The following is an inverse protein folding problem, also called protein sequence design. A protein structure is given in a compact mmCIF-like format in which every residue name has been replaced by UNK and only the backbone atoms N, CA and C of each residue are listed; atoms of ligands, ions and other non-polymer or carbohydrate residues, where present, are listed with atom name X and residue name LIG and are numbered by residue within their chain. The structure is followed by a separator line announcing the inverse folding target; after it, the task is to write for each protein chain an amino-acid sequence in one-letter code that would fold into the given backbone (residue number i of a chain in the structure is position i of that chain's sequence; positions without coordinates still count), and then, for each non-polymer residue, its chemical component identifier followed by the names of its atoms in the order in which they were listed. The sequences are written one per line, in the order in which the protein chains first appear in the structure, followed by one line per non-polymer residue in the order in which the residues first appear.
data_IF_231614643463
#
_entry.id   IF_231614643463
#
_cell.length_a   1.000
_cell.length_b   1.000
_cell.length_c   1.000
_cell.angle_alpha   90.00
_cell.angle_beta   90.00
_cell.angle_gamma   90.00
#
_symmetry.space_group_name_H-M   'P 1'
#
loop_
_entity.id
_entity.type
_entity.pdbx_description
1 polymer ?
#
# COMPACT_ATOMS: atom_id res chain seq x y z
N UNK A 1 -27.40 -3.94 33.40
CA UNK A 1 -27.28 -4.47 31.77
C UNK A 1 -28.24 -4.05 30.86
N UNK A 2 -28.07 -3.14 30.00
CA UNK A 2 -28.99 -2.61 28.59
C UNK A 2 -28.95 -4.04 27.99
N UNK A 3 -29.75 -5.32 27.31
CA UNK A 3 -29.63 -5.68 26.63
C UNK A 3 -29.34 -5.05 25.11
N UNK A 4 -28.51 -5.65 24.75
CA UNK A 4 -27.99 -5.31 23.26
C UNK A 4 -28.93 -5.82 22.20
N UNK A 5 -29.27 -4.68 21.59
CA UNK A 5 -30.15 -5.25 20.64
C UNK A 5 -29.48 -5.83 19.37
N UNK A 6 -29.16 -6.87 19.23
CA UNK A 6 -28.23 -7.53 18.06
C UNK A 6 -29.02 -7.00 16.63
N UNK A 7 -30.16 -7.19 16.50
CA UNK A 7 -30.94 -7.69 15.50
C UNK A 7 -30.93 -5.96 15.02
N UNK A 8 -31.23 -5.05 15.31
CA UNK A 8 -31.04 -3.99 15.05
C UNK A 8 -29.91 -3.28 14.66
N UNK A 9 -29.24 -3.72 15.35
CA UNK A 9 -27.62 -3.53 14.97
C UNK A 9 -27.03 -4.75 13.96
N UNK A 10 -27.79 -5.30 13.51
CA UNK A 10 -27.12 -5.90 12.40
C UNK A 10 -27.96 -5.33 10.94
N UNK A 11 -29.23 -4.70 11.25
CA UNK A 11 -30.21 -4.22 9.99
C UNK A 11 -29.21 -3.13 9.55
N UNK A 12 -29.17 -2.02 10.78
CA UNK A 12 -28.24 -0.76 10.67
C UNK A 12 -26.67 -0.87 10.13
N UNK A 13 -26.43 -1.71 10.42
CA UNK A 13 -25.06 -1.78 9.48
C UNK A 13 -25.22 -2.76 7.78
N UNK A 14 -26.36 -3.67 7.75
CA UNK A 14 -26.46 -3.52 6.64
C UNK A 14 -26.96 -3.06 5.38
N UNK A 15 -27.85 -2.28 5.84
CA UNK A 15 -28.15 -0.80 5.75
C UNK A 15 -27.66 0.63 5.19
N UNK A 16 -26.40 0.22 6.25
CA UNK A 16 -24.93 1.44 6.28
C UNK A 16 -24.01 1.01 4.85
N UNK A 17 -23.79 -0.50 4.76
CA UNK A 17 -23.00 -0.49 4.00
C UNK A 17 -23.92 -0.79 2.47
N UNK A 18 -24.64 -1.47 2.47
CA UNK A 18 -25.72 -1.26 1.19
C UNK A 18 -25.69 -0.18 0.49
N UNK A 19 -25.83 1.26 1.44
CA UNK A 19 -26.33 2.81 0.81
C UNK A 19 -24.68 3.38 0.75
N UNK A 20 -23.55 2.59 0.73
CA UNK A 20 -22.35 2.78 0.59
C UNK A 20 -21.72 4.09 1.67
N UNK A 21 -22.02 4.46 3.01
CA UNK A 21 -22.18 5.40 3.75
C UNK A 21 -20.71 5.28 4.75
N UNK A 22 -20.43 3.72 4.73
CA UNK A 22 -19.14 3.31 5.32
C UNK A 22 -18.88 1.94 4.96
N UNK A 23 -17.47 1.74 4.94
CA UNK A 23 -16.92 0.31 4.86
C UNK A 23 -17.19 -0.87 5.94
N UNK A 24 -17.51 -1.99 5.44
CA UNK A 24 -18.39 -2.92 6.32
C UNK A 24 -17.86 -3.29 7.78
N UNK A 25 -16.27 -2.75 7.64
CA UNK A 25 -15.69 -2.99 9.36
C UNK A 25 -16.28 -2.07 9.90
N UNK A 26 -15.75 -0.55 9.22
CA UNK A 26 -16.10 0.49 10.57
C UNK A 26 -17.69 0.51 10.86
N UNK A 27 -18.69 -0.12 9.66
CA UNK A 27 -20.24 -0.24 10.71
C UNK A 27 -20.46 -1.46 11.29
N UNK A 28 -19.56 -2.45 11.85
CA UNK A 28 -19.23 -2.96 12.67
C UNK A 28 -19.01 -2.63 13.92
N UNK A 29 -18.05 -2.19 13.87
CA UNK A 29 -17.66 -1.51 15.05
C UNK A 29 -18.23 -0.26 15.89
N UNK A 30 -19.41 0.54 15.08
CA UNK A 30 -19.48 1.34 15.94
C UNK A 30 -21.47 0.62 15.76
N UNK A 31 -21.93 -0.03 15.43
CA UNK A 31 -23.12 -0.64 15.58
C UNK A 31 -23.42 -1.83 15.95
N UNK A 32 -22.12 -3.20 16.10
CA UNK A 32 -22.53 -4.33 15.63
C UNK A 32 -22.35 -5.51 17.04
N UNK A 33 -21.38 -4.86 17.58
CA UNK A 33 -21.12 -5.53 18.82
C UNK A 33 -20.74 -5.41 20.58
N UNK A 34 -20.97 -4.39 20.80
CA UNK A 34 -20.69 -4.14 22.52
C UNK A 34 -21.29 -2.73 23.24
N UNK A 35 -21.63 -2.79 23.93
CA UNK A 35 -22.30 -1.41 25.25
C UNK A 35 -21.06 -0.19 24.60
N UNK A 36 -21.25 0.67 25.12
CA UNK A 36 -20.49 2.32 25.33
C UNK A 36 -19.18 2.12 25.60
N UNK A 37 -18.82 1.44 26.64
CA UNK A 37 -17.40 1.77 26.81
C UNK A 37 -16.33 0.80 25.57
N UNK A 38 -16.71 -0.31 25.66
CA UNK A 38 -15.74 -1.34 24.37
C UNK A 38 -16.25 -0.74 23.06
N UNK A 39 -17.26 -0.08 22.85
CA UNK A 39 -17.22 0.49 21.09
C UNK A 39 -16.74 1.75 21.48
N UNK A 40 -16.37 2.98 22.41
CA UNK A 40 -15.64 3.73 22.15
C UNK A 40 -13.79 3.22 22.06
N UNK A 41 -13.60 2.22 22.80
CA UNK A 41 -12.22 1.70 22.69
C UNK A 41 -11.74 1.04 21.52
N UNK A 42 -12.71 0.36 20.79
CA UNK A 42 -12.58 -0.53 19.95
C UNK A 42 -12.73 0.47 18.40
N UNK A 43 -13.33 1.48 18.61
CA UNK A 43 -13.32 2.69 17.55
C UNK A 43 -11.95 3.46 17.34
N UNK A 44 -11.47 3.68 18.63
CA UNK A 44 -10.10 4.01 18.92
C UNK A 44 -9.05 3.60 18.07
N UNK A 45 -8.97 1.96 18.66
CA UNK A 45 -8.29 1.34 18.04
C UNK A 45 -8.18 1.27 16.66
N UNK A 46 -9.67 1.18 15.68
CA UNK A 46 -9.74 1.18 14.65
C UNK A 46 -9.10 2.44 14.03
N UNK A 47 -8.90 3.64 14.36
CA UNK A 47 -8.84 4.79 13.83
C UNK A 47 -7.36 4.67 14.07
N UNK A 48 -6.48 3.69 15.09
CA UNK A 48 -4.91 3.89 14.96
C UNK A 48 -4.55 3.10 14.07
N UNK A 49 -5.36 2.03 13.65
CA UNK A 49 -5.00 0.94 12.81
C UNK A 49 -5.57 1.53 11.47
N UNK A 50 -5.87 2.14 11.02
CA UNK A 50 -6.54 3.22 9.74
C UNK A 50 -5.61 3.82 9.04
N UNK A 51 -5.02 4.61 10.76
CA UNK A 51 -3.64 5.73 10.54
C UNK A 51 -2.37 5.28 9.88
N UNK A 52 -2.37 4.03 10.49
CA UNK A 52 -0.92 3.37 10.74
C UNK A 52 -0.93 2.50 9.24
N UNK A 53 -2.09 2.13 8.79
CA UNK A 53 -2.14 1.46 7.70
C UNK A 53 -2.12 2.25 6.40
N UNK A 54 -2.60 3.22 6.59
CA UNK A 54 -2.53 4.25 5.19
C UNK A 54 -1.44 4.84 5.09
N UNK A 55 -0.45 4.88 6.68
CA UNK A 55 1.02 5.65 6.31
C UNK A 55 1.69 4.02 5.86
N UNK A 56 1.70 3.07 5.94
CA UNK A 56 2.43 2.05 5.77
C UNK A 56 2.01 2.14 3.91
N UNK A 57 1.06 2.05 3.69
CA UNK A 57 0.61 1.82 2.39
C UNK A 57 1.53 3.00 1.25
N UNK A 58 1.38 4.41 2.03
CA UNK A 58 1.95 5.51 1.45
C UNK A 58 3.29 5.57 1.19
N UNK A 59 4.37 5.23 2.38
CA UNK A 59 5.43 4.99 2.55
C UNK A 59 6.36 3.90 1.61
N UNK A 60 5.51 2.94 1.53
CA UNK A 60 5.47 1.55 0.40
C UNK A 60 5.79 2.27 -1.14
N UNK A 61 4.18 3.18 -1.31
CA UNK A 61 4.60 3.47 -2.78
C UNK A 61 5.41 4.54 -2.55
N UNK A 62 5.80 5.44 -2.05
CA UNK A 62 7.06 6.60 -1.87
C UNK A 62 8.18 5.60 -2.12
N UNK A 63 8.90 4.33 -1.34
CA UNK A 63 9.77 4.21 -1.31
C UNK A 63 10.03 3.37 -2.74
N UNK A 64 9.11 2.23 -3.17
CA UNK A 64 8.92 1.87 -4.59
C UNK A 64 9.18 3.13 -5.93
N UNK A 65 8.49 3.98 -5.82
CA UNK A 65 8.97 5.29 -6.90
C UNK A 65 10.29 5.65 -6.80
N UNK A 66 10.79 6.04 -5.31
CA UNK A 66 12.43 6.62 -5.48
C UNK A 66 13.41 5.38 -5.71
N UNK A 67 12.95 4.38 -5.69
CA UNK A 67 14.22 3.51 -5.65
C UNK A 67 14.26 3.15 -7.59
N UNK A 68 12.99 3.17 -8.33
CA UNK A 68 12.93 2.54 -10.12
C UNK A 68 13.72 4.14 -9.96
N UNK A 69 12.94 5.12 -9.93
CA UNK A 69 13.61 6.69 -10.37
C UNK A 69 15.30 6.47 -10.10
N UNK A 70 15.87 6.44 -8.92
CA UNK A 70 16.84 6.67 -8.91
C UNK A 70 18.16 5.76 -9.33
N UNK A 71 17.40 4.01 -9.54
CA UNK A 71 17.73 3.51 -10.37
C UNK A 71 18.29 3.58 -11.86
N UNK A 72 17.13 3.86 -12.60
CA UNK A 72 17.01 4.65 -13.55
C UNK A 72 18.02 5.79 -14.03
N UNK A 73 18.15 6.69 -13.28
CA UNK A 73 19.16 7.60 -13.04
C UNK A 73 20.52 7.34 -12.92
N UNK A 74 21.00 6.08 -12.12
CA UNK A 74 22.14 5.81 -12.07
C UNK A 74 22.41 5.32 -13.24
N UNK A 75 21.90 4.16 -13.97
CA UNK A 75 21.71 3.14 -15.21
C UNK A 75 22.13 4.50 -16.49
N UNK A 76 21.30 5.91 -16.33
CA UNK A 76 21.52 6.64 -17.42
C UNK A 76 22.81 7.73 -17.32
N UNK A 77 23.29 7.51 -16.14
CA UNK A 77 24.30 8.49 -15.41
C UNK A 77 25.63 7.88 -16.24
N UNK A 78 25.82 6.70 -15.98
CA UNK A 78 26.70 5.90 -15.71
C UNK A 78 27.19 5.63 -13.90
N UNK A 79 26.46 6.39 -13.23
CA UNK A 79 27.67 6.76 -12.02
C UNK A 79 28.31 5.60 -11.14
N UNK A 80 28.84 5.64 -10.63
CA UNK A 80 29.86 4.63 -9.70
C UNK A 80 29.13 4.39 -8.75
N UNK A 81 28.58 3.21 -8.53
CA UNK A 81 27.40 2.54 -7.30
C UNK A 81 27.91 3.53 -6.08
N UNK A 82 29.28 3.38 -5.53
CA UNK A 82 29.40 3.94 -4.14
C UNK A 82 29.19 5.62 -3.98
N UNK A 83 29.28 6.26 -5.16
CA UNK A 83 28.70 7.40 -5.40
C UNK A 83 27.50 7.61 -5.19
N UNK A 84 26.66 6.87 -6.09
CA UNK A 84 25.12 6.78 -6.17
C UNK A 84 24.76 6.30 -4.39
N UNK A 85 25.67 5.21 -3.95
CA UNK A 85 24.63 4.87 -2.66
C UNK A 85 25.27 6.50 -1.47
N UNK A 86 25.84 7.10 -1.68
CA UNK A 86 26.21 8.18 -0.87
C UNK A 86 25.44 9.58 -0.94
N UNK A 87 24.64 9.57 -2.51
CA UNK A 87 23.82 10.88 -2.26
C UNK A 87 22.26 9.93 -2.71
N UNK A 88 21.98 8.55 -2.02
CA UNK A 88 20.83 7.94 -2.75
C UNK A 88 19.71 8.91 -1.66
N UNK A 89 20.06 8.96 -0.26
CA UNK A 89 19.52 9.51 0.89
C UNK A 89 18.93 10.74 0.93
N UNK A 90 19.82 11.82 0.44
CA UNK A 90 19.01 13.46 -0.26
C UNK A 90 18.54 13.46 -1.66
N UNK A 91 19.24 12.41 -2.64
CA UNK A 91 18.51 12.49 -3.49
C UNK A 91 16.90 11.72 -3.52
N UNK A 92 16.76 10.89 -2.83
CA UNK A 92 15.25 10.30 -2.51
C UNK A 92 14.72 10.74 -1.72
N UNK A 93 15.33 11.39 -0.77
CA UNK A 93 14.55 12.47 0.44
C UNK A 93 13.66 14.09 -1.04
N UNK A 94 14.23 14.98 -1.46
CA UNK A 94 13.95 15.65 -3.07
C UNK A 94 12.74 14.53 -3.34
N UNK A 95 13.00 13.70 -3.83
CA UNK A 95 12.10 12.60 -4.94
C UNK A 95 10.66 12.52 -3.89
N UNK A 96 10.52 12.08 -2.74
CA UNK A 96 9.54 11.62 -1.88
C UNK A 96 8.80 13.21 -1.44
N UNK A 97 9.28 14.15 -1.30
CA UNK A 97 9.19 15.71 -1.30
C UNK A 97 8.03 16.04 -2.28
N UNK A 98 9.05 15.68 -3.65
CA UNK A 98 7.96 15.81 -5.06
C UNK A 98 6.90 15.16 -5.07
N UNK A 99 6.74 13.84 -4.58
CA UNK A 99 6.26 12.74 -5.34
C UNK A 99 4.68 12.79 -4.28
N UNK A 100 5.05 13.96 -3.09
CA UNK A 100 3.80 14.30 -2.01
C UNK A 100 3.39 15.44 -2.69
N UNK A 101 3.79 16.53 -3.20
CA UNK A 101 3.18 17.52 -3.47
C UNK A 101 2.65 17.32 -4.47
N UNK A 102 2.84 16.51 -5.55
CA UNK A 102 2.29 15.60 -7.24
C UNK A 102 1.04 14.67 -6.42
N UNK A 103 1.17 13.83 -5.28
CA UNK A 103 -0.13 13.23 -5.03
C UNK A 103 -1.18 14.48 -4.02
N UNK A 104 -0.89 14.97 -3.64
CA UNK A 104 -1.54 16.23 -2.66
C UNK A 104 -1.98 17.00 -4.05
N UNK A 105 -1.31 17.74 -4.72
CA UNK A 105 -2.10 18.74 -6.02
C UNK A 105 -3.28 17.77 -6.93
N UNK A 106 -2.94 16.31 -7.29
CA UNK A 106 -3.95 15.27 -7.65
C UNK A 106 -4.87 15.25 -7.02
N UNK A 107 -4.92 15.21 -5.44
CA UNK A 107 -6.00 15.27 -4.28
C UNK A 107 -7.09 16.03 -4.23
N UNK A 108 -6.77 17.51 -4.55
CA UNK A 108 -7.30 18.63 -4.72
C UNK A 108 -8.44 18.61 -5.64
N UNK A 109 -8.27 17.62 -6.89
CA UNK A 109 -9.27 17.45 -8.23
C UNK A 109 -10.28 16.25 -7.31
N UNK A 110 -10.61 15.73 -6.55
CA UNK A 110 -11.21 15.36 -6.39
C UNK A 110 -11.32 13.93 -5.68
N UNK A 111 -11.32 13.38 -4.11
CA UNK A 111 -11.07 12.24 -4.20
C UNK A 111 -11.77 11.28 -4.12
N UNK A 112 -13.04 11.56 -4.77
CA UNK A 112 -14.35 10.62 -4.69
C UNK A 112 -14.14 9.97 -6.47
N UNK A 113 -13.79 10.92 -7.58
CA UNK A 113 -13.21 10.62 -9.01
C UNK A 113 -11.84 9.95 -8.67
N UNK A 114 -10.97 10.16 -8.03
CA UNK A 114 -9.87 9.47 -7.90
C UNK A 114 -10.15 7.97 -7.43
N UNK A 115 -11.03 7.73 -6.46
CA UNK A 115 -11.08 6.10 -5.74
C UNK A 115 -11.89 6.04 -7.05
N UNK A 116 -13.22 6.29 -7.94
CA UNK A 116 -14.09 5.60 -8.24
C UNK A 116 -13.19 5.06 -9.75
N UNK A 117 -12.82 6.31 -10.49
CA UNK A 117 -12.07 6.14 -11.61
C UNK A 117 -10.47 5.97 -11.60
N UNK A 118 -9.71 6.17 -10.77
CA UNK A 118 -8.60 5.97 -10.75
C UNK A 118 -8.08 4.31 -10.06
N UNK A 119 -8.67 4.10 -9.36
CA UNK A 119 -8.17 2.64 -8.71
C UNK A 119 -8.67 1.67 -9.96
N UNK A 120 -10.10 2.31 -10.83
CA UNK A 120 -10.49 1.02 -11.74
C UNK A 120 -9.41 1.16 -12.80
N UNK A 121 -8.49 2.55 -13.22
CA UNK A 121 -7.51 2.59 -14.45
C UNK A 121 -6.26 1.96 -13.50
N UNK A 122 -6.20 2.14 -12.42
CA UNK A 122 -4.96 1.22 -11.62
C UNK A 122 -4.69 -0.49 -11.84
N UNK A 123 -6.32 -1.53 -11.21
CA UNK A 123 -6.71 -1.75 -11.79
C UNK A 123 -6.18 -2.99 -13.29
N UNK A 124 -6.39 -2.10 -14.42
CA UNK A 124 -6.03 -2.34 -15.68
C UNK A 124 -4.88 -2.33 -15.36
N UNK A 125 -3.98 -1.55 -15.32
CA UNK A 125 -2.54 -1.47 -15.30
C UNK A 125 -2.37 -2.40 -14.40
N UNK A 126 -2.44 -3.11 -13.72
CA UNK A 126 -1.75 -4.14 -12.41
C UNK A 126 -2.08 -5.52 -13.22
N UNK A 127 -3.23 -5.68 -14.17
CA UNK A 127 -3.95 -7.14 -14.96
C UNK A 127 -2.53 -7.28 -15.69
N UNK A 128 -1.87 -5.97 -16.29
CA UNK A 128 -0.81 -6.46 -17.37
C UNK A 128 0.74 -6.28 -16.65
N UNK A 129 0.78 -5.44 -15.75
CA UNK A 129 2.16 -5.08 -15.10
C UNK A 129 2.42 -5.99 -14.04
N UNK A 130 1.33 -7.18 -13.13
CA UNK A 130 1.80 -8.03 -12.34
C UNK A 130 0.83 -9.28 -12.68
N UNK A 131 -0.75 -9.53 -12.88
CA UNK A 131 -1.10 -10.51 -12.56
C UNK A 131 -0.72 -10.92 -14.12
N UNK A 132 -1.12 -11.02 -15.30
CA UNK A 132 -0.45 -11.57 -16.50
C UNK A 132 0.30 -12.19 -16.43
N UNK A 133 1.98 -11.41 -16.05
CA UNK A 133 3.39 -12.02 -15.84
C UNK A 133 3.55 -12.95 -14.46
N UNK A 134 2.70 -12.91 -13.42
CA UNK A 134 2.70 -14.04 -12.43
C UNK A 134 2.03 -15.25 -13.04
N UNK A 135 1.19 -15.23 -13.65
CA UNK A 135 0.39 -16.26 -14.20
C UNK A 135 1.05 -16.80 -15.12
N UNK A 136 1.85 -16.34 -15.68
CA UNK A 136 2.71 -16.48 -16.61
C UNK A 136 4.04 -17.70 -16.13
N UNK A 137 4.33 -17.02 -15.44
CA UNK A 137 5.76 -17.51 -14.47
C UNK A 137 5.51 -18.60 -13.88
N UNK A 138 3.64 -18.77 -13.13
CA UNK A 138 3.16 -20.35 -12.52
C UNK A 138 3.22 -21.58 -13.71
N UNK A 139 2.75 -21.12 -15.07
CA UNK A 139 2.43 -21.77 -16.08
C UNK A 139 3.87 -22.09 -16.74
N UNK A 140 5.09 -21.52 -17.42
CA UNK A 140 6.20 -21.68 -17.32
C UNK A 140 7.25 -22.16 -16.67
N UNK A 141 6.66 -22.04 -15.19
CA UNK A 141 7.32 -22.36 -14.38
C UNK A 141 8.00 -21.22 -13.67
N UNK A 142 8.87 -20.39 -12.67
CA UNK A 142 9.58 -19.68 -12.34
C UNK A 142 10.86 -20.02 -12.87
N UNK A 143 11.41 -19.35 -13.79
CA UNK A 143 12.83 -19.43 -13.79
C UNK A 143 13.64 -18.93 -12.78
N UNK A 144 14.29 -19.71 -11.90
CA UNK A 144 15.43 -19.21 -10.54
C UNK A 144 16.27 -18.25 -11.51
N UNK A 145 16.14 -16.84 -11.26
CA UNK A 145 16.58 -16.74 -10.89
C UNK A 145 18.43 -16.60 -10.14
N UNK A 146 19.22 -16.68 -10.78
CA UNK A 146 20.68 -16.47 -10.10
C UNK A 146 20.52 -16.04 -8.44
N UNK A 147 19.61 -16.05 -7.68
CA UNK A 147 20.15 -15.34 -6.21
C UNK A 147 21.05 -16.58 -5.77
N UNK A 148 21.51 -17.47 -6.56
CA UNK A 148 22.61 -18.45 -5.59
C UNK A 148 23.91 -18.09 -5.81
N UNK A 149 24.09 -17.81 -7.22
CA UNK A 149 25.63 -17.01 -7.74
C UNK A 149 26.33 -16.20 -6.64
N UNK A 150 25.56 -15.65 -6.14
CA UNK A 150 26.41 -14.33 -5.21
C UNK A 150 26.79 -15.22 -3.88
N UNK A 151 26.09 -16.29 -3.84
CA UNK A 151 26.22 -17.05 -2.32
C UNK A 151 27.22 -17.81 -2.35
N UNK A 152 27.38 -18.66 -3.63
CA UNK A 152 28.64 -19.91 -3.78
C UNK A 152 29.99 -19.64 -4.17
N UNK A 153 30.02 -17.38 -4.72
CA UNK A 153 31.02 -17.22 -4.86
C UNK A 153 31.82 -16.61 -3.39
N UNK A 154 31.23 -16.10 -2.35
CA UNK A 154 31.32 -16.28 -0.83
C UNK A 154 31.56 -17.29 -0.09
N UNK A 155 31.88 -18.33 -0.14
CA UNK A 155 31.54 -19.46 0.15
C UNK A 155 33.04 -19.87 -0.58
N UNK A 156 32.99 -19.71 -1.29
CA UNK A 156 34.64 -20.05 -1.83
C UNK A 156 35.79 -19.27 -1.84
N UNK A 157 35.94 -18.37 -1.05
CA UNK A 157 37.08 -17.35 -0.92
C UNK A 157 37.52 -17.05 0.82
N UNK A 158 36.99 -18.40 1.54
CA UNK A 158 38.05 -18.36 2.62
C UNK A 158 38.50 -19.57 2.19
N UNK A 159 39.83 -19.17 1.75
CA UNK A 159 41.08 -19.99 2.68
C UNK A 159 41.74 -19.31 3.39
#
# INVERSE_FOLDING_TARGET
MNAINLAGNYSAVYDGWANGKAVYTILVVQNGWAGGAVKAISLTLLTIAIFFATISTAINYAQGFNDRALNWYQKKTGEDPKVSEAKRNRRGAVLTFVYICLTWGISQAGLTALVSKGLTAASYINLFTLILPTVMNVIIGWPDREYDSGRKVQAGTKK
#
